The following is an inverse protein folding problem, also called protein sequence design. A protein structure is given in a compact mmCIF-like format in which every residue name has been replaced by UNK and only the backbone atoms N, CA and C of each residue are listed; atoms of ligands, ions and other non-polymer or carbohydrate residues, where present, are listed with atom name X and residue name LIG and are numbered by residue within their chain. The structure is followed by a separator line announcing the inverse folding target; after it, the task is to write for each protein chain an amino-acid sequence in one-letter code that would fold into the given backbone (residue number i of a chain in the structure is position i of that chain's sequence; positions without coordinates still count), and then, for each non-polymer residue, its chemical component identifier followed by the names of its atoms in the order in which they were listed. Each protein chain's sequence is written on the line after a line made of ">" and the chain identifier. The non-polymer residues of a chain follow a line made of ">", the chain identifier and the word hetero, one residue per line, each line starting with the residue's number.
data_IF_354223170482
#
_entry.id   IF_354223170482
#
_cell.length_a   1.000
_cell.length_b   1.000
_cell.length_c   1.000
_cell.angle_alpha   90.00
_cell.angle_beta   90.00
_cell.angle_gamma   90.00
#
_symmetry.space_group_name_H-M   'P 1'
#
loop_
_entity.id
_entity.type
_entity.pdbx_description
1 polymer ?
#
# COMPACT_ATOMS: atom_id res chain seq x y z
N UNK A 1 -47.69 3.04 -3.07
CA UNK A 1 -47.08 4.41 -2.94
C UNK A 1 -48.13 5.67 -3.81
N UNK A 2 -48.24 6.49 -3.00
CA UNK A 2 -48.79 7.86 -3.61
C UNK A 2 -47.65 9.19 -4.17
N UNK A 3 -48.58 10.23 -4.72
CA UNK A 3 -48.00 11.18 -4.60
C UNK A 3 -47.69 12.08 -3.66
N UNK A 4 -46.15 12.47 -3.22
CA UNK A 4 -46.74 13.33 -1.91
C UNK A 4 -45.63 14.22 -1.92
N UNK A 5 -45.68 15.64 -1.34
CA UNK A 5 -44.71 16.94 -0.86
C UNK A 5 -43.30 16.17 -0.41
N UNK A 6 -42.07 16.52 -0.89
CA UNK A 6 -40.93 16.24 -0.15
C UNK A 6 -40.93 16.46 1.17
N UNK A 7 -40.44 15.43 1.65
CA UNK A 7 -39.92 15.24 3.50
C UNK A 7 -38.54 15.29 3.38
N UNK A 8 -37.85 15.20 4.52
CA UNK A 8 -36.52 15.49 4.87
C UNK A 8 -36.68 14.06 5.41
N UNK A 9 -35.77 12.78 5.59
CA UNK A 9 -35.29 11.69 6.23
C UNK A 9 -33.78 12.02 7.08
N UNK A 10 -33.68 11.26 7.99
CA UNK A 10 -32.46 11.19 8.55
C UNK A 10 -32.56 9.93 9.23
N UNK A 11 -31.40 9.66 9.78
CA UNK A 11 -31.37 8.08 10.62
C UNK A 11 -31.91 8.59 12.18
N UNK A 12 -32.93 8.57 12.03
CA UNK A 12 -34.02 8.05 13.72
C UNK A 12 -35.23 7.59 13.25
N UNK A 13 -36.25 7.49 14.08
CA UNK A 13 -37.37 6.37 14.11
C UNK A 13 -37.98 7.46 13.06
N UNK A 14 -39.07 6.88 11.88
CA UNK A 14 -38.35 5.89 10.89
C UNK A 14 -37.01 6.32 10.48
N UNK A 15 -36.04 5.44 10.33
CA UNK A 15 -34.47 5.48 9.66
C UNK A 15 -34.84 5.52 8.25
N UNK A 16 -33.63 5.27 7.10
CA UNK A 16 -33.49 5.32 6.12
C UNK A 16 -34.11 3.67 5.90
N UNK A 17 -33.09 2.91 6.44
CA UNK A 17 -34.00 1.53 6.29
C UNK A 17 -35.21 0.73 6.32
N UNK A 18 -36.01 1.37 7.75
CA UNK A 18 -37.53 1.46 7.28
C UNK A 18 -38.08 1.58 6.47
N UNK A 19 -37.50 3.19 5.65
CA UNK A 19 -37.74 3.55 4.65
C UNK A 19 -37.92 3.11 3.34
N UNK A 20 -36.88 2.31 2.87
CA UNK A 20 -36.80 1.55 1.83
C UNK A 20 -37.57 0.22 1.98
N UNK A 21 -37.19 -0.40 3.08
CA UNK A 21 -38.45 -1.66 3.14
C UNK A 21 -39.78 -1.28 2.94
N UNK A 22 -40.33 -0.20 3.88
CA UNK A 22 -41.86 -0.04 3.30
C UNK A 22 -42.31 -0.22 1.78
N UNK A 23 -41.55 0.81 0.84
CA UNK A 23 -40.96 1.35 -0.42
C UNK A 23 -40.88 -0.20 -1.36
N UNK A 24 -40.08 -1.05 -0.92
CA UNK A 24 -39.66 -2.31 -1.14
C UNK A 24 -40.93 -3.67 -1.20
N UNK A 25 -42.20 -3.46 -0.54
CA UNK A 25 -43.32 -4.07 0.58
C UNK A 25 -44.17 -4.02 -1.21
N UNK A 26 -44.18 -2.97 -2.19
CA UNK A 26 -45.15 -3.15 -2.92
C UNK A 26 -44.72 -2.58 -3.95
N UNK A 27 -43.56 -2.20 -4.25
CA UNK A 27 -42.51 -1.45 -5.90
C UNK A 27 -42.69 -3.22 -7.13
N UNK A 28 -42.87 -2.09 -8.00
CA UNK A 28 -42.75 -3.05 -9.30
C UNK A 28 -41.62 -2.93 -9.82
N UNK A 29 -40.71 -2.08 -9.76
CA UNK A 29 -39.40 -1.59 -9.90
C UNK A 29 -38.64 -0.59 -8.68
N UNK A 30 -37.29 -0.92 -9.08
CA UNK A 30 -36.36 -0.52 -8.09
C UNK A 30 -35.19 -0.51 -8.45
N UNK A 31 -34.79 1.18 -8.62
CA UNK A 31 -33.46 1.44 -8.74
C UNK A 31 -32.70 1.51 -7.65
N UNK A 32 -31.39 1.41 -7.62
CA UNK A 32 -30.46 1.58 -5.86
C UNK A 32 -29.42 2.24 -7.25
N UNK A 33 -28.86 3.50 -6.83
CA UNK A 33 -27.46 3.87 -6.93
C UNK A 33 -26.82 4.36 -5.58
N UNK A 34 -25.42 3.84 -5.28
CA UNK A 34 -24.88 4.23 -4.40
C UNK A 34 -23.28 3.90 -4.39
N UNK A 35 -22.86 5.25 -4.11
CA UNK A 35 -21.60 4.95 -3.76
C UNK A 35 -20.76 3.51 -3.37
N UNK A 36 -21.55 3.53 -1.96
CA UNK A 36 -20.64 2.21 -1.42
C UNK A 36 -21.90 1.46 -0.92
N UNK A 37 -21.15 -0.11 -0.91
CA UNK A 37 -22.17 -0.87 -0.32
C UNK A 37 -21.35 -1.56 0.71
N UNK A 38 -22.07 -1.98 1.68
CA UNK A 38 -21.22 -3.08 2.59
C UNK A 38 -21.99 -4.32 3.15
N UNK A 39 -22.15 -5.19 3.43
CA UNK A 39 -22.53 -6.28 4.08
C UNK A 39 -23.20 -6.03 5.40
N UNK A 40 -22.67 -5.27 5.90
CA UNK A 40 -23.78 -4.78 7.12
C UNK A 40 -24.86 -3.69 6.78
N UNK A 41 -24.95 -3.36 5.66
CA UNK A 41 -26.43 -2.51 5.16
C UNK A 41 -26.77 -3.78 4.18
N UNK A 42 -26.26 -4.69 3.59
CA UNK A 42 -26.74 -5.74 2.40
C UNK A 42 -28.08 -6.22 3.35
N UNK A 43 -27.44 -7.22 4.62
CA UNK A 43 -28.20 -7.72 5.47
C UNK A 43 -29.82 -7.42 6.03
N UNK A 44 -29.29 -5.82 6.30
CA UNK A 44 -30.40 -5.50 7.09
C UNK A 44 -32.08 -5.09 5.74
N UNK A 45 -31.56 -5.11 4.35
CA UNK A 45 -32.90 -4.96 3.25
C UNK A 45 -32.68 -6.54 2.73
N UNK A 46 -31.74 -7.38 2.38
CA UNK A 46 -32.06 -8.36 1.91
C UNK A 46 -33.06 -9.48 1.95
N UNK A 47 -33.71 -9.50 2.95
CA UNK A 47 -34.99 -10.32 2.71
C UNK A 47 -36.27 -9.86 2.40
N UNK A 48 -36.73 -8.44 2.40
CA UNK A 48 -37.55 -7.69 1.54
C UNK A 48 -37.02 -7.41 0.21
N UNK A 49 -35.83 -7.26 -0.30
CA UNK A 49 -35.33 -6.93 -1.34
C UNK A 49 -35.25 -8.75 -2.40
N UNK A 50 -35.26 -9.66 -1.44
CA UNK A 50 -35.25 -11.11 -2.42
C UNK A 50 -37.02 -11.03 -2.48
N UNK A 51 -37.99 -11.30 -1.52
CA UNK A 51 -39.03 -11.55 -1.22
C UNK A 51 -39.88 -10.17 -2.28
N UNK A 52 -39.13 -8.84 -2.62
CA UNK A 52 -39.63 -7.99 -3.70
C UNK A 52 -39.12 -8.76 -5.33
N UNK A 53 -37.97 -8.78 -5.76
CA UNK A 53 -37.78 -9.25 -6.82
C UNK A 53 -38.75 -10.81 -7.00
N UNK A 54 -38.78 -12.10 -6.14
CA UNK A 54 -39.52 -13.28 -6.66
C UNK A 54 -40.58 -12.83 -6.48
N UNK A 55 -41.90 -11.62 -6.36
CA UNK A 55 -42.39 -11.09 -6.44
C UNK A 55 -42.90 -10.99 -7.76
N UNK A 56 -41.39 -10.01 -8.32
CA UNK A 56 -41.51 -10.22 -9.77
C UNK A 56 -41.19 -8.62 -10.06
N UNK A 57 -41.16 -8.06 -9.06
CA UNK A 57 -39.84 -6.83 -9.27
C UNK A 57 -38.69 -6.36 -10.43
N UNK A 58 -39.13 -5.58 -10.82
CA UNK A 58 -37.81 -5.54 -11.65
C UNK A 58 -36.67 -4.36 -10.93
N UNK A 59 -35.24 -5.22 -10.61
CA UNK A 59 -34.76 -4.16 -10.19
C UNK A 59 -33.04 -3.97 -11.16
N UNK A 60 -32.86 -2.66 -10.69
CA UNK A 60 -31.76 -2.25 -11.43
C UNK A 60 -30.75 -1.73 -9.99
N UNK A 61 -29.11 -2.02 -10.31
CA UNK A 61 -28.33 -1.48 -9.11
C UNK A 61 -26.98 -1.35 -9.99
N UNK A 62 -27.05 -0.05 -9.31
CA UNK A 62 -25.56 0.49 -9.68
C UNK A 62 -24.25 0.94 -8.55
N UNK A 63 -23.31 0.15 -8.45
CA UNK A 63 -22.82 0.20 -7.34
C UNK A 63 -20.81 0.67 -7.52
N UNK A 64 -20.82 2.57 -6.81
CA UNK A 64 -19.45 2.94 -7.09
C UNK A 64 -18.49 1.38 -6.38
N UNK A 65 -17.14 1.59 -6.66
CA UNK A 65 -15.96 0.59 -6.47
C UNK A 65 -14.78 1.74 -5.97
N UNK A 66 -14.88 2.78 -6.26
CA UNK A 66 -14.02 4.04 -5.45
C UNK A 66 -13.49 3.22 -4.25
N UNK A 67 -12.10 3.99 -4.06
CA UNK A 67 -11.79 3.63 -2.77
C UNK A 67 -11.99 2.59 -2.37
N UNK A 68 -12.09 1.68 -3.22
CA UNK A 68 -12.15 0.10 -2.77
C UNK A 68 -13.34 -0.08 -1.36
N UNK A 69 -14.20 0.91 -1.16
CA UNK A 69 -15.34 0.89 0.02
C UNK A 69 -16.78 0.16 -0.34
N UNK A 70 -16.80 -0.54 -1.35
CA UNK A 70 -17.36 -1.56 -1.45
C UNK A 70 -17.33 -2.96 -1.15
N UNK A 71 -17.77 -3.93 -0.63
CA UNK A 71 -17.73 -5.02 -0.71
C UNK A 71 -17.82 -5.77 -1.67
N UNK A 72 -17.03 -6.83 -2.61
CA UNK A 72 -16.86 -7.19 -3.50
C UNK A 72 -18.32 -8.82 -3.27
N UNK A 73 -18.54 -9.10 -2.15
CA UNK A 73 -19.51 -10.14 -2.06
C UNK A 73 -20.93 -9.31 -1.37
N UNK A 74 -21.09 -8.00 -1.61
CA UNK A 74 -22.66 -7.42 -1.69
C UNK A 74 -22.79 -7.44 -3.14
N UNK A 75 -21.70 -7.20 -3.85
CA UNK A 75 -22.18 -7.33 -5.37
C UNK A 75 -22.08 -8.49 -6.38
N UNK A 76 -21.45 -9.82 -5.75
CA UNK A 76 -21.37 -10.97 -6.07
C UNK A 76 -22.97 -11.54 -5.61
N UNK A 77 -23.56 -11.11 -4.55
CA UNK A 77 -25.06 -11.52 -4.05
C UNK A 77 -26.44 -10.97 -4.78
N UNK A 78 -25.97 -9.71 -5.06
CA UNK A 78 -26.70 -8.63 -6.03
C UNK A 78 -26.77 -9.69 -7.87
N UNK A 79 -25.70 -10.38 -7.88
CA UNK A 79 -25.34 -10.99 -9.19
C UNK A 79 -26.18 -11.93 -9.20
N UNK A 80 -26.07 -12.89 -7.92
CA UNK A 80 -26.81 -13.63 -7.78
C UNK A 80 -28.42 -14.09 -8.19
N UNK A 81 -28.98 -12.62 -7.68
CA UNK A 81 -30.61 -12.70 -7.47
C UNK A 81 -30.74 -12.39 -9.07
N UNK A 82 -29.96 -12.28 -10.08
CA UNK A 82 -30.49 -12.30 -11.50
C UNK A 82 -30.80 -13.93 -11.72
N UNK A 83 -31.03 -14.99 -10.54
CA UNK A 83 -31.79 -16.21 -11.08
C UNK A 83 -33.08 -16.23 -10.67
N UNK A 84 -33.27 -14.83 -9.61
CA UNK A 84 -34.82 -15.55 -9.32
C UNK A 84 -35.53 -14.04 -9.95
N UNK A 85 -34.87 -13.42 -10.34
CA UNK A 85 -35.49 -11.91 -11.24
C UNK A 85 -35.44 -11.31 -12.57
N UNK A 86 -36.14 -10.46 -12.72
CA UNK A 86 -35.55 -9.57 -13.64
C UNK A 86 -34.37 -8.28 -12.97
N UNK A 87 -33.11 -8.76 -12.95
CA UNK A 87 -31.98 -7.74 -12.23
C UNK A 87 -31.08 -7.82 -13.10
N UNK A 88 -30.69 -6.44 -13.33
CA UNK A 88 -29.47 -5.67 -14.05
C UNK A 88 -28.25 -5.46 -12.56
N UNK A 89 -27.17 -5.43 -12.56
CA UNK A 89 -26.42 -4.88 -12.06
C UNK A 89 -24.83 -4.57 -12.83
N UNK A 90 -24.83 -3.31 -11.96
CA UNK A 90 -23.46 -2.13 -12.93
C UNK A 90 -23.14 -2.05 -11.92
N UNK A 91 -21.06 -1.76 -12.29
CA UNK A 91 -20.58 -1.72 -11.13
C UNK A 91 -19.20 -0.58 -11.91
N UNK A 92 -19.05 0.40 -10.96
CA UNK A 92 -17.63 1.29 -11.69
C UNK A 92 -17.31 1.05 -12.35
N UNK A 93 -16.67 1.14 -13.23
CA UNK A 93 -15.33 0.85 -14.10
C UNK A 93 -14.01 0.57 -13.44
N UNK A 94 -13.37 -0.23 -13.22
CA UNK A 94 -11.87 0.04 -12.29
C UNK A 94 -10.95 0.53 -13.58
N UNK A 95 -11.30 0.87 -14.71
CA UNK A 95 -9.33 1.23 -15.15
C UNK A 95 -10.52 3.29 -15.74
N UNK A 96 -11.15 3.78 -15.35
CA UNK A 96 -11.65 4.78 -15.45
C UNK A 96 -11.62 5.79 -14.16
N UNK A 97 -10.67 7.09 -14.45
CA UNK A 97 -10.29 7.86 -13.07
C UNK A 97 -12.05 9.23 -13.25
N UNK A 98 -12.88 8.46 -12.62
CA UNK A 98 -13.36 9.62 -11.92
C UNK A 98 -14.24 8.85 -10.40
N UNK A 99 -15.08 9.42 -9.68
CA UNK A 99 -15.51 9.25 -8.46
C UNK A 99 -17.29 8.47 -8.99
N UNK A 100 -17.82 7.70 -8.89
CA UNK A 100 -19.24 7.50 -8.84
C UNK A 100 -19.41 7.72 -6.98
N UNK A 101 -19.93 8.72 -6.89
CA UNK A 101 -20.58 9.17 -5.61
C UNK A 101 -22.09 9.28 -5.78
N UNK A 102 -23.14 8.94 -6.12
CA UNK A 102 -24.42 9.20 -6.51
C UNK A 102 -25.04 8.02 -5.21
N UNK A 103 -26.26 8.38 -4.37
CA UNK A 103 -26.55 7.80 -3.25
C UNK A 103 -28.49 7.96 -3.55
N UNK A 104 -28.99 7.35 -4.51
CA UNK A 104 -30.32 7.17 -4.67
C UNK A 104 -30.80 6.11 -4.83
N UNK A 105 -32.29 6.05 -3.83
CA UNK A 105 -32.61 4.72 -3.59
C UNK A 105 -34.28 4.78 -5.08
N UNK A 106 -34.85 4.56 -5.62
CA UNK A 106 -35.74 5.06 -6.46
C UNK A 106 -36.71 3.64 -6.90
N UNK A 107 -37.77 3.84 -6.27
CA UNK A 107 -39.27 3.20 -6.56
C UNK A 107 -40.16 3.61 -7.05
N UNK A 108 -40.85 2.43 -8.47
CA UNK A 108 -42.32 2.48 -9.01
C UNK A 108 -43.36 1.61 -8.78
N UNK A 109 -44.12 2.22 -8.78
CA UNK A 109 -45.71 1.46 -8.56
C UNK A 109 -46.74 2.25 -9.08
N UNK A 110 -47.18 1.30 -9.92
CA UNK A 110 -48.92 2.35 -10.52
C UNK A 110 -48.78 3.48 -11.00
N UNK A 111 -47.74 3.87 -11.85
CA UNK A 111 -48.05 5.36 -12.42
C UNK A 111 -47.12 6.12 -11.32
N UNK A 112 -47.15 5.67 -10.51
CA UNK A 112 -45.90 6.60 -9.53
C UNK A 112 -44.45 6.51 -9.03
N UNK A 113 -43.79 7.35 -9.52
CA UNK A 113 -42.12 7.29 -8.63
C UNK A 113 -41.97 7.40 -7.31
N UNK A 114 -41.28 6.74 -6.70
CA UNK A 114 -41.09 7.24 -5.36
C UNK A 114 -39.70 7.56 -4.85
N UNK A 115 -39.08 8.29 -4.97
CA UNK A 115 -37.34 8.69 -4.68
C UNK A 115 -37.32 9.06 -3.49
N UNK A 116 -35.67 8.18 -3.32
CA UNK A 116 -34.88 8.88 -2.05
C UNK A 116 -33.52 9.10 -1.99
N UNK A 117 -33.22 10.59 -2.08
CA UNK A 117 -32.06 10.79 -2.84
C UNK A 117 -31.54 11.51 -1.15
N UNK A 118 -30.02 11.74 -1.49
CA UNK A 118 -29.01 12.57 -0.82
C UNK A 118 -27.63 11.78 0.35
N UNK A 119 -27.73 11.68 1.45
CA UNK A 119 -26.01 11.33 1.86
C UNK A 119 -25.72 9.73 2.04
N UNK A 120 -26.99 9.01 2.43
CA UNK A 120 -27.32 7.23 3.35
C UNK A 120 -26.37 6.41 1.61
N UNK A 121 -25.39 5.93 2.14
CA UNK A 121 -25.05 5.41 1.16
C UNK A 121 -25.81 3.47 1.86
N UNK A 122 -25.50 2.71 0.71
CA UNK A 122 -26.30 0.91 1.52
C UNK A 122 -25.14 0.12 2.26
N UNK A 123 -25.01 1.11 3.54
CA UNK A 123 -23.97 0.31 4.56
C UNK A 123 -24.95 0.41 5.92
N UNK A 124 -24.47 -0.03 7.00
CA UNK A 124 -25.17 -0.22 8.28
C UNK A 124 -25.08 1.46 8.85
N UNK A 125 -24.23 1.98 8.70
CA UNK A 125 -23.83 3.76 9.09
C UNK A 125 -24.84 4.30 8.02
N UNK A 126 -25.07 4.18 6.58
CA UNK A 126 -25.81 4.71 6.14
C UNK A 126 -27.23 4.62 6.22
N UNK A 127 -27.93 3.40 6.58
CA UNK A 127 -29.27 2.96 6.86
C UNK A 127 -29.56 3.34 8.41
N UNK A 128 -28.58 3.62 9.08
CA UNK A 128 -29.03 3.13 10.70
C UNK A 128 -28.86 3.99 11.43
N UNK A 129 -26.82 4.04 10.91
CA UNK A 129 -25.95 4.37 12.20
C UNK A 129 -25.38 5.66 12.15
N UNK A 130 -25.37 6.60 11.21
CA UNK A 130 -24.43 7.48 11.04
C UNK A 130 -25.49 8.90 11.00
N UNK A 131 -25.26 10.25 11.21
CA UNK A 131 -26.05 11.04 10.94
C UNK A 131 -26.13 11.43 9.20
N UNK A 132 -27.25 11.33 9.16
CA UNK A 132 -27.71 11.17 7.32
C UNK A 132 -28.89 12.03 7.12
N UNK A 133 -28.52 12.83 6.12
CA UNK A 133 -29.37 13.19 5.35
C UNK A 133 -30.13 13.39 3.90
N UNK A 134 -31.38 12.84 4.15
CA UNK A 134 -32.16 12.30 2.40
C UNK A 134 -33.58 13.63 2.59
N UNK A 135 -33.71 13.68 1.14
CA UNK A 135 -35.11 13.70 0.80
C UNK A 135 -35.88 12.55 0.28
N UNK A 136 -37.28 12.73 0.71
CA UNK A 136 -37.74 11.44 -0.17
C UNK A 136 -38.99 12.41 -0.64
N UNK A 137 -39.63 12.19 -1.81
CA UNK A 137 -40.77 12.55 -2.20
C UNK A 137 -40.97 11.62 -3.57
N UNK A 138 -42.90 12.10 -3.95
CA UNK A 138 -43.20 10.85 -4.57
C UNK A 138 -44.09 11.49 -5.83
N UNK A 139 -43.71 11.12 -7.28
CA UNK A 139 -44.11 12.30 -8.19
C UNK A 139 -44.79 10.83 -9.03
N UNK A 140 -45.60 11.54 -9.52
CA UNK A 140 -46.71 10.88 -11.15
C UNK A 140 -46.13 11.65 -12.55
N UNK A 141 -44.82 12.08 -12.65
CA UNK A 141 -44.08 12.59 -13.58
C UNK A 141 -43.03 11.67 -13.79
N UNK A 142 -43.79 10.65 -15.08
CA UNK A 142 -42.61 9.47 -15.88
C UNK A 142 -41.43 10.29 -15.76
N UNK A 143 -41.03 11.71 -15.91
CA UNK A 143 -39.68 12.29 -16.20
C UNK A 143 -38.63 11.84 -15.44
N UNK A 144 -38.56 12.01 -14.09
CA UNK A 144 -37.69 11.50 -13.09
C UNK A 144 -37.21 10.37 -13.51
N UNK A 145 -38.07 9.11 -13.30
CA UNK A 145 -37.46 8.04 -14.07
C UNK A 145 -36.38 8.24 -15.49
N UNK A 146 -37.41 8.60 -15.91
CA UNK A 146 -36.55 8.73 -17.54
C UNK A 146 -35.77 9.21 -17.69
N UNK A 147 -35.27 10.30 -16.67
CA UNK A 147 -33.61 11.06 -16.18
C UNK A 147 -32.88 10.85 -15.94
N UNK A 148 -33.08 9.28 -15.11
CA UNK A 148 -32.31 8.30 -14.37
C UNK A 148 -31.92 7.42 -14.91
N UNK A 149 -32.51 6.51 -15.81
CA UNK A 149 -32.25 5.67 -17.16
C UNK A 149 -31.62 6.32 -18.06
N UNK A 150 -31.84 7.62 -18.53
CA UNK A 150 -31.06 7.98 -19.38
C UNK A 150 -29.80 8.43 -19.02
N UNK A 151 -29.35 8.84 -17.73
CA UNK A 151 -27.71 8.90 -17.01
C UNK A 151 -27.27 8.16 -17.22
N UNK A 152 -28.12 6.56 -16.34
CA UNK A 152 -27.31 5.40 -16.59
C UNK A 152 -27.45 4.68 -17.99
N UNK A 153 -28.18 5.23 -18.67
CA UNK A 153 -27.26 4.77 -19.97
C UNK A 153 -26.10 5.26 -20.64
N UNK A 154 -26.26 6.67 -20.58
CA UNK A 154 -24.94 7.61 -20.95
C UNK A 154 -23.73 7.29 -19.74
N UNK A 155 -23.68 7.02 -18.78
CA UNK A 155 -22.60 6.56 -17.98
C UNK A 155 -22.35 5.06 -18.28
N UNK A 156 -23.28 4.17 -19.32
CA UNK A 156 -22.82 2.72 -20.07
C UNK A 156 -22.12 3.20 -20.81
N UNK A 157 -22.52 3.93 -21.75
CA UNK A 157 -21.99 4.01 -23.20
C UNK A 157 -20.49 5.06 -23.28
N UNK A 158 -20.74 5.77 -21.99
CA UNK A 158 -19.22 6.28 -21.76
C UNK A 158 -18.22 4.88 -20.97
N UNK A 159 -18.57 4.38 -20.57
CA UNK A 159 -17.97 2.91 -20.24
C UNK A 159 -17.36 3.68 -18.88
N UNK A 160 -18.15 4.15 -17.91
CA UNK A 160 -17.87 4.72 -16.73
C UNK A 160 -18.59 3.80 -15.76
N UNK A 161 -19.47 3.03 -16.29
CA UNK A 161 -20.05 1.75 -15.23
C UNK A 161 -20.38 1.00 -16.28
N UNK A 162 -19.91 -0.86 -15.26
CA UNK A 162 -19.63 -1.73 -16.83
C UNK A 162 -21.14 -2.99 -16.07
N UNK A 163 -21.71 -3.34 -16.71
CA UNK A 163 -22.27 -4.44 -16.64
C UNK A 163 -21.63 -5.12 -15.74
N UNK A 164 -22.09 -6.38 -14.42
CA UNK A 164 -21.17 -6.92 -13.70
C UNK A 164 -20.98 -8.36 -14.63
N UNK A 165 -19.58 -9.43 -14.56
CA UNK A 165 -19.72 -10.55 -14.47
C UNK A 165 -18.99 -10.71 -13.81
N UNK A 166 -18.60 -12.45 -14.02
CA UNK A 166 -17.54 -12.54 -12.92
C UNK A 166 -16.45 -12.61 -13.01
N UNK A 167 -15.49 -12.07 -14.66
CA UNK A 167 -14.37 -11.75 -14.65
C UNK A 167 -13.96 -10.30 -13.47
N UNK A 168 -15.18 -9.37 -14.27
CA UNK A 168 -15.06 -7.84 -13.57
C UNK A 168 -15.21 -7.75 -11.99
N UNK A 169 -15.99 -8.71 -11.41
CA UNK A 169 -15.91 -9.04 -10.20
C UNK A 169 -14.90 -9.69 -9.35
N UNK A 170 -13.92 -10.60 -10.42
CA UNK A 170 -12.59 -11.46 -9.54
C UNK A 170 -11.60 -9.83 -9.69
N UNK A 171 -11.79 -9.44 -11.05
CA UNK A 171 -10.57 -8.36 -11.10
C UNK A 171 -10.92 -7.49 -9.95
N UNK A 172 -11.85 -6.56 -9.33
CA UNK A 172 -12.15 -6.12 -8.60
C UNK A 172 -11.93 -6.88 -7.00
N UNK A 173 -11.87 -7.81 -6.54
CA UNK A 173 -11.91 -8.89 -5.55
C UNK A 173 -10.78 -8.78 -5.02
N UNK A 174 -9.85 -8.87 -6.23
CA UNK A 174 -8.39 -8.69 -5.88
C UNK A 174 -7.62 -7.59 -5.57
N UNK A 175 -7.82 -6.37 -5.89
CA UNK A 175 -7.70 -5.30 -6.00
C UNK A 175 -8.03 -4.72 -4.54
N UNK A 176 -9.34 -4.86 -4.37
CA UNK A 176 -10.11 -5.07 -2.81
C UNK A 176 -9.50 -5.14 -1.94
N UNK A 177 -8.93 -6.45 -2.04
CA UNK A 177 -8.40 -7.54 -0.72
C UNK A 177 -6.94 -6.26 -0.60
N UNK A 178 -5.92 -6.50 -1.68
CA UNK A 178 -5.09 -5.89 -1.83
C UNK A 178 -4.81 -4.26 -0.75
N UNK A 179 -6.05 -3.66 -1.41
CA UNK A 179 -6.13 -1.79 -0.80
C UNK A 179 -6.92 -2.42 0.74
N UNK A 180 -7.62 -3.34 1.18
CA UNK A 180 -8.36 -3.41 2.69
C UNK A 180 -7.11 -3.63 3.28
N UNK A 181 -5.98 -4.70 2.69
CA UNK A 181 -5.51 -4.99 3.92
C UNK A 181 -4.02 -3.89 4.21
N UNK A 182 -4.08 -2.81 2.62
CA UNK A 182 -3.32 -1.70 3.23
C UNK A 182 -3.71 -0.63 3.80
N UNK A 183 -5.15 -0.77 3.92
CA UNK A 183 -5.52 0.57 4.33
C UNK A 183 -5.52 0.25 5.84
N UNK A 184 -5.71 -1.14 6.45
CA UNK A 184 -5.97 -1.73 7.93
C UNK A 184 -5.02 -1.27 8.82
N UNK A 185 -3.25 -1.67 7.79
CA UNK A 185 -2.26 -1.24 8.09
C UNK A 185 -1.74 -0.44 8.23
N UNK A 186 -2.31 0.87 7.53
CA UNK A 186 -1.96 2.43 7.46
C UNK A 186 -2.73 2.84 8.71
N UNK A 187 -3.90 2.54 9.14
CA UNK A 187 -4.98 2.87 10.21
C UNK A 187 -3.84 2.35 11.31
N UNK A 188 -3.63 1.22 11.58
CA UNK A 188 -2.42 0.66 13.24
C UNK A 188 -1.80 1.56 12.89
N UNK A 189 -1.20 1.77 12.01
CA UNK A 189 0.25 2.97 11.95
C UNK A 189 0.27 3.84 12.38
N UNK A 190 -1.09 4.73 11.99
CA UNK A 190 -1.52 6.19 12.47
C UNK A 190 -2.04 6.30 13.82
N UNK A 191 -2.63 4.92 14.41
CA UNK A 191 -2.97 4.93 15.58
C UNK A 191 -1.96 4.73 16.37
N UNK A 192 -0.90 3.81 16.17
CA UNK A 192 0.46 3.68 17.29
C UNK A 192 1.32 5.02 16.46
N UNK A 193 1.12 5.66 15.83
CA UNK A 193 2.00 6.78 15.80
C UNK A 193 1.83 8.39 16.81
N UNK A 194 -0.40 7.62 17.03
CA UNK A 194 -0.90 8.67 17.68
C UNK A 194 -0.79 8.33 19.73
N UNK A 195 -0.21 7.02 19.70
CA UNK A 195 0.07 6.47 21.06
C UNK A 195 1.41 6.72 21.15
N UNK A 196 2.28 5.99 20.58
CA UNK A 196 3.59 6.55 20.70
C UNK A 196 4.40 7.39 20.09
N UNK A 197 4.70 9.02 20.06
CA UNK A 197 5.34 9.66 19.60
C UNK A 197 6.62 9.30 18.42
N UNK A 198 7.43 8.62 19.70
CA UNK A 198 8.60 8.25 19.47
C UNK A 198 9.13 7.25 18.33
N UNK A 199 7.83 6.31 18.32
CA UNK A 199 8.34 5.51 17.21
C UNK A 199 8.51 4.33 18.31
N UNK A 200 8.86 2.93 17.79
CA UNK A 200 9.55 1.91 18.77
C UNK A 200 9.73 0.49 18.00
N UNK A 201 10.21 -0.62 18.16
CA UNK A 201 9.90 -1.74 18.18
C UNK A 201 8.85 -2.15 17.51
N UNK A 202 8.19 -2.07 18.02
CA UNK A 202 6.30 -2.63 17.93
C UNK A 202 5.90 -2.13 16.09
N UNK A 203 7.10 -0.63 15.96
CA UNK A 203 6.68 -0.58 14.39
C UNK A 203 7.29 -1.71 13.60
N UNK A 204 8.70 -1.83 13.59
CA UNK A 204 9.03 -2.93 12.86
C UNK A 204 8.57 -3.98 12.52
N UNK A 205 8.10 -4.79 14.06
CA UNK A 205 7.48 -5.73 14.31
C UNK A 205 6.24 -5.94 13.02
N UNK A 206 5.55 -4.88 13.29
CA UNK A 206 4.34 -4.99 12.33
C UNK A 206 4.76 -4.90 10.73
N UNK A 207 5.94 -4.26 10.09
CA UNK A 207 6.16 -4.05 8.94
C UNK A 207 6.84 -5.59 8.83
N UNK A 208 7.83 -5.81 9.87
CA UNK A 208 8.49 -7.44 9.77
C UNK A 208 6.97 -8.55 8.85
N UNK A 209 6.14 -8.59 10.01
CA UNK A 209 4.58 -9.23 9.50
C UNK A 209 4.38 -9.07 7.95
N UNK A 210 4.49 -7.81 7.42
CA UNK A 210 3.52 -7.55 6.24
C UNK A 210 5.02 -8.12 5.23
N UNK A 211 6.39 -7.57 5.56
CA UNK A 211 7.18 -8.27 4.50
C UNK A 211 7.36 -9.54 4.22
N UNK A 212 6.69 -10.59 5.43
CA UNK A 212 6.93 -11.85 5.16
C UNK A 212 5.79 -12.50 5.04
N UNK A 213 4.34 -11.80 4.50
CA UNK A 213 3.33 -12.01 4.05
C UNK A 213 3.13 -11.71 2.48
N UNK A 214 4.12 -10.41 2.06
CA UNK A 214 4.75 -10.56 0.87
C UNK A 214 4.70 -11.19 0.44
N UNK A 215 4.49 -11.87 -0.89
CA UNK A 215 5.16 -13.07 -2.11
C UNK A 215 5.94 -12.60 -3.26
N UNK A 216 5.80 -11.26 -3.14
CA UNK A 216 6.25 -10.62 -3.91
C UNK A 216 7.82 -10.20 -4.12
N UNK A 217 8.64 -9.76 -5.08
CA UNK A 217 9.77 -9.13 -5.27
C UNK A 217 10.07 -9.02 -3.93
N UNK A 218 10.05 -7.75 -3.35
CA UNK A 218 9.87 -7.67 -2.45
C UNK A 218 9.57 -8.03 -1.16
N UNK A 219 9.07 -9.14 -0.85
CA UNK A 219 8.97 -10.19 0.15
C UNK A 219 9.76 -10.54 1.05
N UNK A 220 9.56 -10.65 2.34
CA UNK A 220 10.86 -11.15 2.95
C UNK A 220 11.74 -12.13 2.61
N UNK A 221 11.37 -13.49 2.33
CA UNK A 221 11.96 -14.55 2.01
C UNK A 221 12.78 -14.27 0.64
N UNK A 222 12.05 -13.72 -0.66
CA UNK A 222 12.67 -13.43 -1.67
C UNK A 222 13.77 -12.25 -1.43
N UNK A 223 13.67 -11.37 -0.65
CA UNK A 223 14.85 -10.58 -0.32
C UNK A 223 16.24 -10.87 0.79
N UNK A 224 15.81 -11.94 1.47
CA UNK A 224 16.63 -12.70 2.73
C UNK A 224 17.90 -14.31 1.12
N UNK A 225 17.07 -14.41 0.69
CA UNK A 225 17.68 -15.52 -0.98
C UNK A 225 18.23 -14.32 -1.58
N UNK A 226 18.13 -13.59 -2.06
CA UNK A 226 18.79 -12.31 -2.94
C UNK A 226 20.09 -11.96 -2.45
N UNK A 227 19.59 -11.19 -0.71
CA UNK A 227 20.94 -10.67 -0.04
C UNK A 227 22.01 -11.55 0.20
N UNK A 228 21.39 -12.78 0.58
CA UNK A 228 22.43 -14.37 0.87
C UNK A 228 23.40 -14.21 -0.56
N UNK A 229 23.01 -14.65 -1.60
CA UNK A 229 23.85 -14.84 -2.74
C UNK A 229 24.29 -13.44 -3.58
N UNK A 230 23.56 -12.50 -3.53
CA UNK A 230 24.71 -10.82 -3.71
C UNK A 230 25.78 -10.59 -2.88
N UNK A 231 25.55 -11.12 -1.56
CA UNK A 231 26.96 -11.24 -0.62
C UNK A 231 28.05 -12.02 -1.03
N UNK A 232 27.72 -13.15 -1.31
CA UNK A 232 28.71 -13.97 -1.34
C UNK A 232 29.44 -13.72 -2.82
N UNK A 233 29.00 -13.26 -4.17
CA UNK A 233 29.41 -12.68 -5.26
C UNK A 233 30.05 -11.21 -4.96
N UNK A 234 29.64 -10.71 -3.69
CA UNK A 234 30.28 -9.27 -3.41
C UNK A 234 31.28 -9.23 -2.64
N UNK A 235 31.49 -10.58 -1.88
CA UNK A 235 32.77 -10.83 -1.15
C UNK A 235 34.19 -11.43 -2.05
N UNK A 236 33.34 -11.92 -3.47
CA UNK A 236 34.61 -12.58 -3.94
C UNK A 236 34.67 -11.68 -5.22
N UNK A 237 33.85 -10.38 -5.50
CA UNK A 237 34.33 -9.36 -6.65
C UNK A 237 35.07 -8.85 -5.35
N UNK A 238 35.41 -8.37 -3.90
CA UNK A 238 36.05 -7.50 -3.51
C UNK A 238 37.57 -8.20 -2.97
N UNK A 239 37.68 -9.08 -3.07
CA UNK A 239 39.13 -10.03 -3.07
C UNK A 239 39.75 -9.94 -4.67
N UNK A 240 38.93 -10.26 -5.57
CA UNK A 240 39.47 -9.95 -6.95
C UNK A 240 40.12 -8.39 -7.72
N UNK A 241 39.03 -7.76 -6.81
CA UNK A 241 39.50 -6.05 -6.69
C UNK A 241 41.25 -6.09 -5.84
N UNK A 242 40.98 -6.49 -4.50
CA UNK A 242 42.38 -6.32 -3.79
C UNK A 242 43.58 -7.11 -4.64
N UNK A 243 43.07 -8.14 -5.36
CA UNK A 243 44.02 -9.46 -6.01
C UNK A 243 44.65 -8.44 -6.98
N UNK A 244 43.58 -7.86 -8.43
CA UNK A 244 44.39 -7.10 -9.18
C UNK A 244 45.35 -6.18 -9.51
N UNK A 245 46.34 -6.13 -10.13
CA UNK A 245 47.46 -5.37 -10.62
C UNK A 245 46.92 -4.09 -11.23
N UNK A 246 47.99 -3.35 -11.72
CA UNK A 246 47.48 -2.38 -12.81
C UNK A 246 46.45 -2.08 -13.70
N UNK A 247 45.34 -1.44 -13.53
CA UNK A 247 44.28 -1.46 -14.19
C UNK A 247 43.94 0.11 -15.04
N UNK A 248 43.40 0.00 -16.13
CA UNK A 248 42.48 1.22 -16.53
C UNK A 248 41.33 1.87 -15.65
N UNK A 249 41.41 3.11 -15.88
CA UNK A 249 39.55 3.53 -15.30
C UNK A 249 38.63 2.90 -15.65
N UNK A 250 38.88 2.08 -17.11
CA UNK A 250 37.97 1.71 -17.44
C UNK A 250 37.39 0.55 -16.84
N UNK A 251 38.58 -0.46 -17.37
CA UNK A 251 38.63 -1.82 -16.52
C UNK A 251 37.85 -1.88 -14.83
N UNK A 252 38.38 -1.22 -14.37
CA UNK A 252 38.14 -0.87 -12.72
C UNK A 252 36.89 -0.54 -12.71
N UNK A 253 36.44 0.61 -13.71
CA UNK A 253 34.84 0.81 -13.80
C UNK A 253 34.32 -0.57 -14.08
N UNK A 254 34.24 -1.25 -15.03
CA UNK A 254 33.42 -2.66 -15.01
C UNK A 254 33.52 -3.53 -14.10
N UNK A 255 34.33 -4.09 -13.37
CA UNK A 255 34.70 -4.63 -11.99
C UNK A 255 33.79 -3.70 -10.82
N UNK A 256 34.00 -2.14 -11.08
CA UNK A 256 33.17 -1.52 -10.15
C UNK A 256 32.15 -1.38 -9.93
N UNK A 257 31.11 -1.70 -11.74
CA UNK A 257 29.67 -1.88 -11.54
C UNK A 257 29.60 -2.86 -10.81
N UNK A 258 30.00 -4.63 -11.21
CA UNK A 258 29.46 -5.47 -10.93
C UNK A 258 29.55 -5.52 -9.38
N UNK A 259 30.53 -5.31 -8.69
CA UNK A 259 30.24 -4.75 -7.52
C UNK A 259 28.97 -4.34 -7.01
N UNK A 260 28.90 -2.84 -7.23
CA UNK A 260 27.70 -2.37 -7.28
C UNK A 260 26.34 -3.17 -7.00
N UNK A 261 26.37 -3.89 -8.13
CA UNK A 261 25.25 -4.67 -9.29
C UNK A 261 24.55 -6.15 -7.90
N UNK A 262 25.81 -5.80 -6.67
CA UNK A 262 25.46 -6.72 -5.66
C UNK A 262 25.35 -6.08 -4.00
N UNK A 263 25.24 -4.96 -4.25
CA UNK A 263 24.68 -3.92 -3.15
C UNK A 263 23.30 -3.69 -3.19
N UNK A 264 22.56 -3.57 -2.20
CA UNK A 264 20.77 -2.96 -2.28
C UNK A 264 21.04 -1.63 -2.07
N UNK A 265 21.88 -1.20 -2.58
CA UNK A 265 21.64 0.26 -2.39
C UNK A 265 21.59 1.30 -4.03
N UNK A 266 20.80 1.51 -4.52
CA UNK A 266 19.93 1.89 -6.19
C UNK A 266 21.20 3.32 -5.86
N UNK A 267 21.16 4.11 -5.03
CA UNK A 267 21.69 5.46 -5.24
C UNK A 267 23.43 5.76 -5.13
N UNK A 268 23.98 4.19 -5.32
CA UNK A 268 25.64 4.14 -5.43
C UNK A 268 26.16 4.08 -7.12
N UNK A 269 25.14 3.70 -7.93
CA UNK A 269 25.60 4.02 -9.06
C UNK A 269 25.90 5.95 -10.13
N UNK A 270 25.33 6.43 -9.13
CA UNK A 270 25.36 7.70 -9.12
C UNK A 270 26.68 8.11 -9.13
N UNK A 271 27.75 8.35 -10.41
CA UNK A 271 29.29 8.91 -10.21
C UNK A 271 30.11 7.67 -9.70
N UNK A 272 29.67 6.48 -10.04
CA UNK A 272 31.03 5.78 -9.93
C UNK A 272 32.14 5.82 -11.29
N UNK A 273 31.82 6.69 -12.13
CA UNK A 273 32.48 7.06 -13.03
C UNK A 273 33.88 7.80 -12.48
N UNK A 274 33.39 8.59 -11.20
CA UNK A 274 34.22 9.36 -10.46
C UNK A 274 35.06 8.47 -9.47
N UNK A 275 34.23 7.40 -8.97
CA UNK A 275 34.91 6.33 -8.11
C UNK A 275 35.99 5.93 -8.67
N UNK A 276 36.04 5.29 -10.05
CA UNK A 276 36.58 4.87 -10.89
C UNK A 276 38.30 5.40 -11.12
N UNK A 277 38.11 7.11 -11.06
CA UNK A 277 39.41 7.87 -11.41
C UNK A 277 39.85 7.28 -10.14
N UNK A 278 39.41 7.39 -9.05
CA UNK A 278 40.68 7.02 -7.54
C UNK A 278 40.78 5.36 -7.49
N UNK A 279 41.03 4.66 -8.46
CA UNK A 279 40.85 3.15 -8.48
C UNK A 279 42.19 2.92 -7.33
N UNK A 280 43.12 3.68 -7.13
CA UNK A 280 44.30 2.99 -6.62
C UNK A 280 43.96 3.23 -4.90
N UNK A 281 43.45 4.61 -4.57
CA UNK A 281 43.16 4.94 -3.10
C UNK A 281 41.95 3.57 -2.77
N UNK A 282 41.56 3.11 -4.01
CA UNK A 282 39.72 2.19 -3.23
C UNK A 282 40.43 0.63 -3.53
N UNK A 283 41.50 0.56 -4.07
CA UNK A 283 42.38 -0.84 -4.14
C UNK A 283 42.65 -1.04 -2.92
N UNK A 284 43.58 0.09 -2.85
CA UNK A 284 44.44 0.13 -1.66
C UNK A 284 43.71 0.03 -0.16
N UNK A 285 42.63 0.63 -0.23
CA UNK A 285 41.38 0.66 1.00
C UNK A 285 40.72 -0.91 1.35
N UNK A 286 40.28 -1.65 -0.05
CA UNK A 286 40.11 -2.95 -0.01
C UNK A 286 41.11 -3.68 0.43
N UNK A 287 42.49 -3.72 -0.10
CA UNK A 287 43.16 -4.93 0.08
C UNK A 287 43.73 -4.63 1.89
N UNK A 288 43.74 -2.95 2.38
CA UNK A 288 44.21 -2.93 3.75
C UNK A 288 43.25 -3.95 5.01
N UNK A 289 41.71 -3.19 4.48
CA UNK A 289 40.41 -3.80 5.11
C UNK A 289 40.56 -5.86 5.32
N UNK A 290 41.12 -6.10 3.85
CA UNK A 290 40.59 -7.81 4.15
C UNK A 290 42.09 -8.28 5.01
N UNK A 291 43.35 -7.29 4.87
CA UNK A 291 44.67 -7.66 6.02
C UNK A 291 44.04 -7.39 7.20
N UNK A 292 42.97 -6.32 7.80
CA UNK A 292 42.88 -5.98 8.88
C UNK A 292 42.55 -6.76 10.03
N UNK A 293 42.98 -6.89 11.31
CA UNK A 293 42.68 -7.88 12.22
C UNK A 293 41.67 -7.64 13.60
N UNK A 294 41.80 -6.17 13.38
CA UNK A 294 40.82 -5.30 14.58
C UNK A 294 39.47 -5.51 13.74
N UNK A 295 38.13 -5.64 14.43
CA UNK A 295 37.28 -6.17 13.88
C UNK A 295 35.60 -5.03 15.15
N UNK A 296 36.00 -4.29 15.45
CA UNK A 296 35.30 -3.17 16.14
C UNK A 296 35.36 -2.06 14.82
N UNK A 297 33.49 -2.12 14.69
CA UNK A 297 32.97 -1.51 13.73
C UNK A 297 33.26 -0.01 13.41
N UNK A 298 33.95 0.67 14.12
CA UNK A 298 34.12 2.03 14.61
C UNK A 298 35.58 1.72 13.85
N UNK A 299 36.49 1.17 14.29
CA UNK A 299 37.55 0.75 13.61
C UNK A 299 38.20 0.37 12.46
N UNK A 300 36.86 -0.77 12.33
CA UNK A 300 36.73 -1.22 10.83
C UNK A 300 36.26 0.18 9.53
N UNK A 301 35.35 0.79 10.40
CA UNK A 301 35.23 2.22 9.50
C UNK A 301 35.97 3.13 9.28
N UNK A 302 37.10 3.62 10.57
CA UNK A 302 38.13 4.55 9.97
C UNK A 302 39.23 4.02 9.29
N UNK A 303 39.61 2.87 9.74
CA UNK A 303 40.62 2.48 8.74
C UNK A 303 39.95 2.62 7.36
N UNK A 304 38.77 2.18 7.26
CA UNK A 304 38.94 1.95 5.24
C UNK A 304 38.73 4.02 4.91
N UNK A 305 37.51 4.42 5.88
CA UNK A 305 37.48 6.18 5.31
C UNK A 305 39.21 6.60 5.58
N UNK A 306 40.09 6.36 6.29
CA UNK A 306 41.56 6.99 5.57
C UNK A 306 42.13 6.63 4.34
N UNK A 307 41.74 5.60 4.05
CA UNK A 307 41.89 5.41 1.86
C UNK A 307 40.93 6.10 1.33
N UNK A 308 39.85 6.52 1.57
CA UNK A 308 38.00 6.74 1.36
C UNK A 308 37.98 8.48 0.98
N UNK A 309 38.98 8.95 2.08
CA UNK A 309 39.56 10.56 2.07
C UNK A 309 39.00 11.24 0.75
N UNK A 310 40.45 10.31 -0.13
CA UNK A 310 40.89 10.90 -2.10
C UNK A 310 39.58 10.25 -2.96
N UNK A 311 38.74 9.01 -2.50
CA UNK A 311 37.97 8.51 -3.23
C UNK A 311 36.62 9.22 -3.49
N UNK A 312 36.81 9.61 -4.44
CA UNK A 312 35.07 10.86 -4.76
C UNK A 312 34.23 9.90 -4.78
N UNK A 313 32.84 10.68 -4.52
CA UNK A 313 31.62 10.20 -4.38
C UNK A 313 31.87 8.70 -3.14
N UNK A 314 32.99 7.71 -2.84
CA UNK A 314 32.96 7.13 -2.38
C UNK A 314 32.46 7.39 -0.54
N UNK A 315 31.67 7.76 -0.57
CA UNK A 315 30.82 8.11 0.96
C UNK A 315 30.45 6.86 1.83
N UNK A 316 30.00 7.15 3.23
CA UNK A 316 29.69 6.48 4.15
C UNK A 316 28.97 5.18 3.46
N UNK A 317 27.99 5.55 3.06
CA UNK A 317 26.88 4.26 2.42
C UNK A 317 27.79 3.02 1.39
N UNK A 318 28.69 3.63 0.78
CA UNK A 318 29.59 2.58 -0.20
C UNK A 318 30.71 1.67 0.45
N UNK A 319 30.94 2.75 2.30
CA UNK A 319 32.17 1.84 3.17
C UNK A 319 31.94 1.13 3.65
N UNK A 320 30.08 1.26 4.65
CA UNK A 320 29.47 0.26 5.28
C UNK A 320 28.83 -0.60 4.39
N UNK A 321 28.73 -0.87 3.19
CA UNK A 321 28.02 -2.02 2.40
C UNK A 321 29.21 -2.72 2.11
N UNK A 322 30.74 -2.53 1.79
CA UNK A 322 31.94 -3.17 1.62
C UNK A 322 32.32 -3.57 2.91
N UNK A 323 32.30 -2.99 4.28
CA UNK A 323 32.00 -4.20 5.50
C UNK A 323 31.13 -4.76 5.81
N UNK A 324 29.58 -4.61 5.27
CA UNK A 324 28.74 -5.92 5.26
C UNK A 324 29.04 -6.97 5.10
N UNK A 325 29.70 -6.77 3.54
CA UNK A 325 30.30 -7.90 2.51
C UNK A 325 31.09 -8.40 3.61
N UNK A 326 31.90 -8.19 4.50
CA UNK A 326 33.04 -8.77 4.95
C UNK A 326 32.71 -9.17 6.16
N UNK A 327 31.59 -9.05 7.03
CA UNK A 327 30.59 -9.38 7.87
C UNK A 327 28.98 -8.86 8.09
N UNK A 328 28.22 -9.83 7.61
CA UNK A 328 27.03 -9.56 7.62
C UNK A 328 26.43 -9.76 9.05
N UNK A 329 27.10 -9.75 10.22
CA UNK A 329 26.65 -9.92 11.56
C UNK A 329 26.94 -9.10 12.42
N UNK A 330 28.17 -8.03 12.02
CA UNK A 330 28.45 -7.39 12.98
C UNK A 330 28.38 -5.68 12.11
N UNK A 331 28.25 -5.49 11.07
CA UNK A 331 28.53 -4.41 10.31
C UNK A 331 26.94 -3.95 9.57
N UNK A 332 26.48 -2.62 10.11
CA UNK A 332 25.13 -2.57 9.58
C UNK A 332 25.51 -1.64 8.16
N UNK A 333 24.03 -1.38 7.34
CA UNK A 333 24.65 -0.43 6.06
C UNK A 333 24.42 0.37 6.69
N UNK A 334 24.90 2.02 6.33
CA UNK A 334 24.47 3.15 6.88
C UNK A 334 24.47 3.80 5.86
N UNK A 335 23.13 4.22 5.34
CA UNK A 335 22.32 4.85 4.52
C UNK A 335 21.23 5.60 4.61
N UNK A 336 20.23 6.30 3.68
CA UNK A 336 19.00 6.90 4.46
C UNK A 336 18.34 5.93 4.48
N UNK A 337 18.37 5.08 3.94
CA UNK A 337 17.16 4.03 4.33
C UNK A 337 17.25 3.19 5.49
N UNK A 338 18.40 3.09 5.64
CA UNK A 338 18.95 2.11 6.83
C UNK A 338 18.34 3.04 8.08
N UNK A 339 18.94 4.54 8.09
CA UNK A 339 18.70 5.70 9.24
C UNK A 339 17.32 6.08 9.71
N UNK A 340 16.48 5.95 8.35
CA UNK A 340 14.77 5.82 8.48
C UNK A 340 14.57 4.93 8.68
N UNK A 341 14.80 3.56 8.93
CA UNK A 341 14.29 2.37 9.26
C UNK A 341 15.13 2.42 10.99
N UNK A 342 16.22 2.67 11.58
CA UNK A 342 16.54 3.01 12.67
C UNK A 342 15.45 3.91 13.58
N UNK A 343 15.36 5.26 13.00
CA UNK A 343 13.99 5.76 13.50
C UNK A 343 13.17 5.40 13.55
N UNK A 344 12.42 4.74 13.02
CA UNK A 344 10.99 4.03 13.50
C UNK A 344 11.26 2.97 14.15
N UNK A 345 12.09 2.75 14.63
CA UNK A 345 12.70 2.08 16.38
C UNK A 345 12.66 2.55 17.27
N UNK A 346 12.61 3.68 17.21
CA UNK A 346 12.94 5.48 17.98
C UNK A 346 14.15 6.00 18.27
N UNK A 347 15.17 5.29 17.72
CA UNK A 347 16.94 5.95 17.89
C UNK A 347 16.73 7.06 16.41
N UNK A 348 16.78 8.71 16.91
CA UNK A 348 17.11 9.86 16.30
C UNK A 348 18.30 10.44 16.26
N UNK A 349 19.20 9.94 16.88
CA UNK A 349 20.25 9.81 16.94
C UNK A 349 21.38 10.32 15.82
N UNK A 350 21.07 9.53 14.61
CA UNK A 350 21.67 9.47 13.34
C UNK A 350 21.86 10.38 12.72
N UNK A 351 22.51 11.12 11.62
CA UNK A 351 22.53 12.02 10.76
C UNK A 351 21.60 11.39 9.89
N UNK A 352 20.41 12.12 9.09
CA UNK A 352 19.40 11.83 8.39
C UNK A 352 20.37 11.37 6.73
N UNK A 353 21.16 12.15 6.83
CA UNK A 353 22.30 12.10 5.07
C UNK A 353 23.48 11.74 5.89
N UNK A 354 23.24 10.69 5.81
CA UNK A 354 24.95 10.03 6.51
C UNK A 354 26.59 10.07 5.13
N UNK A 355 27.24 10.85 5.41
CA UNK A 355 28.48 11.10 4.73
C UNK A 355 29.39 11.24 5.30
N UNK A 356 30.57 11.45 5.00
CA UNK A 356 32.22 11.28 5.33
C UNK A 356 32.16 12.48 6.52
N UNK A 357 31.55 13.55 6.01
CA UNK A 357 31.99 14.39 7.16
C UNK A 357 31.19 14.98 8.67
N UNK A 358 29.99 14.13 8.32
CA UNK A 358 29.04 13.72 9.61
C UNK A 358 28.61 12.56 10.48
N UNK A 359 29.57 11.11 9.68
CA UNK A 359 29.89 10.07 10.01
C UNK A 359 31.15 9.83 10.49
N UNK A 360 31.27 10.01 11.98
CA UNK A 360 32.51 9.67 12.87
C UNK A 360 32.58 7.87 13.27
N UNK A 361 34.01 7.33 13.68
CA UNK A 361 34.07 5.98 14.09
C UNK A 361 32.95 5.54 15.05
N UNK A 362 32.89 6.55 15.75
CA UNK A 362 32.07 6.50 17.24
C UNK A 362 30.30 6.13 16.69
N UNK A 363 30.18 7.40 15.51
CA UNK A 363 28.91 7.15 15.30
C UNK A 363 28.19 5.64 14.67
N UNK A 364 29.80 5.28 13.54
CA UNK A 364 29.17 4.06 13.14
C UNK A 364 28.93 3.16 14.15
N UNK A 365 30.01 2.77 14.88
CA UNK A 365 30.04 1.64 16.41
C UNK A 365 28.54 2.29 16.86
N UNK A 366 28.04 3.07 16.97
CA UNK A 366 26.83 3.06 18.16
C UNK A 366 25.84 2.40 16.61
N UNK A 367 25.56 3.06 15.70
CA UNK A 367 24.61 3.13 14.69
C UNK A 367 24.38 1.16 14.46
N UNK A 368 25.60 0.58 14.71
CA UNK A 368 25.84 -0.79 14.18
C UNK A 368 25.38 -1.81 15.53
N UNK A 369 26.00 -1.10 16.86
CA UNK A 369 25.53 -1.14 18.01
C UNK A 369 23.96 -1.40 18.11
N UNK A 370 22.76 -0.69 17.99
CA UNK A 370 21.10 -0.30 17.70
C UNK A 370 20.98 -1.39 16.50
N UNK A 371 21.19 -1.30 15.64
CA UNK A 371 21.05 -1.86 14.79
C UNK A 371 21.36 -3.57 15.14
N UNK A 372 21.81 -3.60 16.03
CA UNK A 372 22.17 -5.30 16.32
C UNK A 372 20.93 -5.60 17.63
N UNK A 373 20.80 -4.64 18.40
CA UNK A 373 19.82 -4.64 19.44
C UNK A 373 18.38 -4.49 18.25
N UNK A 374 17.94 -4.06 17.74
CA UNK A 374 16.87 -4.10 16.71
C UNK A 374 16.62 -5.41 16.02
N UNK A 375 17.85 -5.77 15.68
CA UNK A 375 18.22 -7.39 15.07
C UNK A 375 17.60 -8.61 16.12
N UNK A 376 18.29 -8.40 17.22
CA UNK A 376 18.14 -9.21 18.18
C UNK A 376 16.51 -9.14 18.52
N UNK A 377 15.98 -7.86 18.78
CA UNK A 377 14.75 -7.90 19.16
C UNK A 377 13.58 -8.35 18.15
N UNK A 378 14.02 -8.04 16.90
CA UNK A 378 13.18 -8.96 15.84
C UNK A 378 12.93 -10.18 15.37
N UNK A 379 14.18 -11.04 15.76
CA UNK A 379 14.10 -12.56 15.75
C UNK A 379 15.34 -12.22 14.44
N UNK A 380 16.01 -11.47 13.92
CA UNK A 380 16.70 -11.67 12.62
C UNK A 380 17.62 -12.28 13.00
N UNK A 381 18.41 -12.95 11.77
CA UNK A 381 19.49 -13.86 11.83
C UNK A 381 21.01 -13.12 11.34
N UNK A 382 20.53 -11.98 11.15
CA UNK A 382 21.92 -11.42 10.56
C UNK A 382 21.63 -9.76 10.44
N UNK A 383 22.57 -8.96 10.34
CA UNK A 383 22.21 -7.42 9.98
C UNK A 383 21.76 -7.13 8.28
N UNK A 384 21.87 -8.05 7.34
CA UNK A 384 21.40 -8.39 5.74
C UNK A 384 20.00 -8.15 6.17
N UNK A 385 19.53 -8.90 6.95
CA UNK A 385 17.93 -8.69 7.09
C UNK A 385 17.27 -8.05 7.04
N UNK A 386 17.97 -7.43 8.12
CA UNK A 386 17.90 -6.18 8.93
C UNK A 386 17.49 -5.29 8.17
N UNK A 387 18.82 -4.77 7.03
CA UNK A 387 19.09 -3.77 5.81
C UNK A 387 17.84 -3.90 4.84
N UNK A 388 17.04 -5.33 4.93
CA UNK A 388 15.86 -5.72 3.75
C UNK A 388 14.68 -5.52 4.41
N UNK A 389 14.49 -4.89 6.29
CA UNK A 389 13.17 -4.70 6.45
C UNK A 389 13.60 -3.07 6.46
N UNK A 390 14.71 -2.53 6.59
CA UNK A 390 14.45 -1.16 6.60
C UNK A 390 14.48 -0.53 5.26
N UNK A 391 15.16 -1.17 4.16
CA UNK A 391 14.56 -0.87 2.98
C UNK A 391 13.11 -1.25 2.64
N UNK A 392 12.46 -2.14 2.66
CA UNK A 392 10.88 -2.91 2.54
C UNK A 392 10.31 -1.09 3.24
N UNK A 393 10.68 -0.97 4.23
CA UNK A 393 10.24 0.02 5.27
C UNK A 393 9.88 1.42 4.20
N UNK A 394 11.24 1.79 4.09
CA UNK A 394 11.73 3.42 3.17
C UNK A 394 11.02 3.40 2.08
N UNK A 395 10.66 2.32 1.45
CA UNK A 395 9.94 2.60 -0.34
C UNK A 395 8.65 2.28 -0.18
N UNK A 396 8.23 1.48 0.96
CA UNK A 396 6.61 1.38 0.98
C UNK A 396 5.89 3.00 1.90
N UNK A 397 6.88 3.81 2.14
CA UNK A 397 6.24 4.86 2.54
C UNK A 397 6.62 6.36 1.27
N UNK A 398 7.56 6.38 0.60
CA UNK A 398 7.65 7.21 -0.71
C UNK A 398 6.23 6.75 -1.51
N UNK A 399 6.24 5.32 -2.10
CA UNK A 399 4.85 5.36 -2.85
C UNK A 399 3.86 6.08 -2.11
N UNK A 400 3.17 6.21 -1.07
CA UNK A 400 2.94 6.88 -0.13
C UNK A 400 2.05 8.37 0.36
N UNK A 401 3.26 8.98 -0.36
CA UNK A 401 3.15 10.20 -0.58
C UNK A 401 3.21 11.15 -1.99
N UNK A 402 3.28 9.87 -2.57
CA UNK A 402 3.01 10.68 -4.30
C UNK A 402 1.87 10.48 -5.15
N UNK A 403 0.61 9.73 -3.89
CA UNK A 403 -0.92 9.26 -4.59
C UNK A 403 -1.66 9.94 -3.89
#
# INVERSE_FOLDING_TARGET
>A
MTAYEPRLIWNDHPNHASEIKDRLADAERFVCMVAFAKESGFKELQGELREAIERGMAARFVIGVDFYQSEPSVIEKLFKLKRSGDVAVYMGSPDKQYTFHPKLFMFEKEGVTDVIVGSANWTNGGMAGNHELSVAFGTKLSKVSSEIDGWINSLVDEGEIVEVTPAYLAHYARRHAIYSSRMKLAQKRAERAAADPKGGIGTLVEILAEMKADRSYDGFDQAVARRSASNLEGLEILKQIAASGSQSSDDFLEQLNRLLDRFHSSGLRRGNSAVAKDRVAFKEGVRSILEFSERDPGDMFDHLLGYFKSVHRGGTNLLTEILQLLDKRHYAVMNRNSVAGIRLAGHTEFPEMPGKHNTTAKTYADFCRRAEDIRNDLGLSDLSQLDALFNYAYWNREEKEEV
#
